data_IF_586849469932
#
_entry.id   IF_586849469932
#
_cell.length_a   1.000
_cell.length_b   1.000
_cell.length_c   1.000
_cell.angle_alpha   90.00
_cell.angle_beta   90.00
_cell.angle_gamma   90.00
#
_symmetry.space_group_name_H-M   'P 1'
#
loop_
_entity.id
_entity.type
_entity.pdbx_description
1 polymer ?
#
# COMPACT_ATOMS: atom_id res chain seq x y z
N UNK A 1 36.79 8.15 -12.54
CA UNK A 1 35.52 8.98 -12.65
C UNK A 1 34.70 8.46 -13.10
N UNK A 2 35.08 7.95 -14.70
CA UNK A 2 33.90 7.10 -15.79
C UNK A 2 33.48 5.40 -15.21
N UNK A 3 33.83 5.29 -14.31
CA UNK A 3 33.66 3.39 -13.95
C UNK A 3 32.81 4.21 -12.73
N UNK A 4 33.62 5.10 -11.89
CA UNK A 4 32.04 5.26 -10.50
C UNK A 4 30.88 5.62 -11.06
N UNK A 5 30.91 6.34 -12.06
CA UNK A 5 29.53 6.91 -12.70
C UNK A 5 28.84 5.43 -13.37
N UNK A 6 29.44 4.53 -14.10
CA UNK A 6 29.10 3.58 -14.62
C UNK A 6 28.99 2.38 -13.59
N UNK A 7 28.80 2.46 -12.53
CA UNK A 7 28.64 1.66 -11.39
C UNK A 7 27.55 2.45 -10.51
N UNK A 8 27.18 3.60 -10.77
CA UNK A 8 26.24 4.20 -9.93
C UNK A 8 25.00 3.88 -10.84
N UNK A 9 24.93 4.07 -12.11
CA UNK A 9 23.94 3.74 -13.08
C UNK A 9 23.25 2.94 -12.96
N UNK A 10 24.39 1.39 -12.81
CA UNK A 10 24.09 0.34 -12.14
C UNK A 10 23.37 0.31 -11.12
N UNK A 11 23.55 0.52 -9.97
CA UNK A 11 22.92 0.68 -8.62
C UNK A 11 21.62 1.60 -8.87
N UNK A 12 21.49 2.46 -9.54
CA UNK A 12 20.31 2.95 -9.59
C UNK A 12 19.09 2.22 -10.60
N UNK A 13 19.42 1.67 -11.97
CA UNK A 13 18.58 0.52 -12.53
C UNK A 13 18.19 -0.52 -11.85
N UNK A 14 18.58 -1.01 -10.87
CA UNK A 14 18.97 -2.54 -9.57
C UNK A 14 17.44 -1.98 -9.02
N UNK A 15 17.70 -0.74 -8.58
CA UNK A 15 16.83 -0.59 -7.34
C UNK A 15 15.50 0.22 -8.22
N UNK A 16 15.63 1.02 -8.96
CA UNK A 16 14.45 1.31 -9.60
C UNK A 16 13.35 0.21 -10.20
N UNK A 17 14.01 -1.05 -10.69
CA UNK A 17 13.75 -2.37 -11.07
C UNK A 17 12.75 -3.01 -9.89
N UNK A 18 13.57 -2.89 -8.38
CA UNK A 18 13.15 -3.54 -7.39
C UNK A 18 11.96 -2.68 -7.04
N UNK A 19 11.81 -1.34 -6.74
CA UNK A 19 11.09 -0.29 -6.48
C UNK A 19 9.78 -0.63 -7.43
N UNK A 20 9.76 -0.62 -8.53
CA UNK A 20 8.53 -1.32 -9.67
C UNK A 20 8.32 -2.47 -9.35
N UNK A 21 9.19 -3.63 -8.90
CA UNK A 21 8.32 -4.74 -8.89
C UNK A 21 7.48 -4.24 -7.26
N UNK A 22 8.21 -4.28 -6.16
CA UNK A 22 7.44 -4.01 -4.79
C UNK A 22 6.01 -3.36 -5.40
N UNK A 23 5.88 -2.18 -6.25
CA UNK A 23 4.81 -1.22 -6.18
C UNK A 23 3.88 -2.15 -7.08
N UNK A 24 4.52 -3.06 -8.45
CA UNK A 24 3.45 -3.64 -8.97
C UNK A 24 2.87 -4.66 -7.77
N UNK A 25 3.48 -5.52 -7.24
CA UNK A 25 2.68 -6.20 -5.76
C UNK A 25 1.85 -5.55 -5.00
N UNK A 26 2.30 -4.49 -4.14
CA UNK A 26 1.36 -3.58 -3.71
C UNK A 26 -0.27 -3.55 -4.26
N UNK A 27 0.03 -3.09 -5.24
CA UNK A 27 -1.21 -2.92 -6.50
C UNK A 27 -2.12 -3.59 -6.56
N UNK A 28 -1.44 -4.77 -7.26
CA UNK A 28 -1.99 -6.29 -7.32
C UNK A 28 -2.61 -6.73 -5.91
N UNK A 29 -2.17 -6.86 -4.69
CA UNK A 29 -2.67 -6.93 -3.13
C UNK A 29 -3.89 -5.89 -3.15
N UNK A 30 -4.12 -4.67 -3.64
CA UNK A 30 -4.60 -4.00 -3.41
C UNK A 30 -6.15 -3.81 -4.40
N UNK A 31 -5.61 -4.61 -5.83
CA UNK A 31 -7.09 -5.09 -6.87
C UNK A 31 -7.69 -6.28 -6.17
N UNK A 32 -7.01 -7.29 -5.26
CA UNK A 32 -7.12 -8.36 -5.05
C UNK A 32 -8.66 -8.16 -3.62
N UNK A 33 -7.92 -7.25 -2.87
CA UNK A 33 -8.59 -6.74 -1.89
C UNK A 33 -10.03 -5.87 -2.11
N UNK A 34 -9.72 -5.19 -3.07
CA UNK A 34 -10.85 -4.62 -3.75
C UNK A 34 -11.79 -5.67 -4.04
N UNK A 35 -11.81 -6.98 -4.86
CA UNK A 35 -12.26 -8.01 -5.18
C UNK A 35 -13.50 -8.33 -4.25
N UNK A 36 -12.78 -8.91 -2.95
CA UNK A 36 -13.96 -9.26 -1.87
C UNK A 36 -13.93 -8.18 -1.12
N UNK A 37 -13.39 -7.16 -0.82
CA UNK A 37 -13.68 -6.01 0.55
C UNK A 37 -13.12 -4.59 -0.12
N UNK A 38 -13.84 -4.38 -1.25
CA UNK A 38 -13.83 -2.84 -1.43
C UNK A 38 -13.49 -1.63 -0.69
N UNK A 39 -14.47 -1.57 0.55
CA UNK A 39 -14.35 -0.51 1.67
C UNK A 39 -13.06 -0.50 2.46
N UNK A 40 -12.71 -1.94 2.00
CA UNK A 40 -11.09 -1.89 3.00
C UNK A 40 -9.83 -1.43 2.22
N UNK A 41 -10.09 -1.93 0.80
CA UNK A 41 -9.39 -1.32 -0.57
C UNK A 41 -9.08 -0.09 -0.38
N UNK A 42 -10.36 0.84 -0.04
CA UNK A 42 -10.90 2.07 -0.53
C UNK A 42 -9.70 3.11 0.65
N UNK A 43 -10.46 2.40 2.22
CA UNK A 43 -9.50 3.04 3.27
C UNK A 43 -7.96 2.99 3.40
N UNK A 44 -7.24 1.78 2.75
CA UNK A 44 -5.95 1.66 2.52
C UNK A 44 -5.46 3.27 1.15
N UNK A 45 -6.19 3.18 0.08
CA UNK A 45 -5.75 3.69 -0.73
C UNK A 45 -6.14 5.60 -0.23
N UNK A 46 -7.07 5.71 0.39
CA UNK A 46 -7.14 6.90 1.10
C UNK A 46 -6.04 7.40 2.31
N UNK A 47 -5.96 6.40 2.82
CA UNK A 47 -4.92 6.69 4.18
C UNK A 47 -3.86 7.05 3.61
N UNK A 48 -3.34 6.21 2.84
CA UNK A 48 -1.66 5.96 2.75
C UNK A 48 -1.44 6.68 1.44
N UNK A 49 -2.37 6.09 0.35
CA UNK A 49 -2.04 6.55 -1.37
C UNK A 49 -2.37 7.66 -1.65
N UNK A 50 -3.03 8.21 -1.11
CA UNK A 50 -3.69 10.01 -1.10
C UNK A 50 -3.55 10.54 0.32
N UNK A 51 -2.64 10.38 1.11
CA UNK A 51 -2.28 10.89 2.39
C UNK A 51 -3.55 11.75 2.97
N UNK A 52 -4.81 11.29 2.65
CA UNK A 52 -5.52 11.52 3.98
C UNK A 52 -5.26 11.39 5.26
N UNK A 53 -5.77 12.17 5.97
CA UNK A 53 -6.13 12.58 7.39
C UNK A 53 -7.64 11.84 7.28
N UNK A 54 -7.40 10.76 8.94
CA UNK A 54 -8.54 10.25 9.94
C UNK A 54 -9.76 10.88 9.10
N UNK A 55 -9.74 11.87 10.00
CA UNK A 55 -10.92 12.79 9.72
C UNK A 55 -11.61 13.24 8.32
N UNK A 56 -10.84 13.74 7.52
CA UNK A 56 -11.69 13.26 5.73
C UNK A 56 -11.55 11.74 5.47
N UNK A 57 -10.93 11.05 5.88
CA UNK A 57 -11.37 9.45 5.40
C UNK A 57 -12.78 9.08 6.10
N UNK A 58 -12.95 9.56 7.15
CA UNK A 58 -14.34 9.19 8.35
C UNK A 58 -15.58 9.63 7.34
N UNK A 59 -15.44 11.37 7.30
CA UNK A 59 -16.20 11.93 6.48
C UNK A 59 -16.63 12.21 4.91
N UNK A 60 -16.05 11.28 3.91
CA UNK A 60 -15.87 10.63 2.90
C UNK A 60 -16.36 9.88 2.59
N UNK A 61 -16.10 8.64 3.64
CA UNK A 61 -16.97 7.17 3.98
C UNK A 61 -18.38 6.79 4.32
N UNK A 62 -18.31 7.92 5.32
CA UNK A 62 -19.53 8.01 6.26
C UNK A 62 -19.37 7.02 7.39
N UNK A 63 -18.22 6.96 8.21
CA UNK A 63 -18.21 5.81 8.89
C UNK A 63 -17.81 7.11 9.96
N UNK A 64 -18.24 5.96 11.54
CA UNK A 64 -17.44 6.82 12.86
C UNK A 64 -16.02 6.37 12.73
N UNK A 65 -15.14 6.95 14.11
CA UNK A 65 -14.05 6.86 14.19
C UNK A 65 -13.90 5.34 14.58
N UNK A 66 -14.80 4.72 15.44
CA UNK A 66 -14.72 2.85 15.54
C UNK A 66 -14.65 2.59 14.94
N UNK A 67 -15.33 2.64 13.94
CA UNK A 67 -15.65 1.90 12.33
C UNK A 67 -14.31 1.90 11.78
N UNK A 68 -13.88 3.07 11.56
CA UNK A 68 -12.15 3.52 11.00
C UNK A 68 -11.38 2.47 11.52
N UNK A 69 -11.10 2.37 12.80
CA UNK A 69 -10.13 1.89 13.61
C UNK A 69 -10.07 0.37 13.48
N UNK A 70 -11.68 0.00 13.26
CA UNK A 70 -11.86 -1.39 13.38
C UNK A 70 -11.37 -1.83 11.47
N UNK A 71 -12.25 -1.18 10.57
CA UNK A 71 -11.75 -1.45 9.10
C UNK A 71 -10.00 -1.20 9.05
N UNK A 72 -9.36 -0.28 9.88
CA UNK A 72 -8.24 0.09 9.19
C UNK A 72 -7.54 -1.03 9.99
N UNK A 73 -7.74 -1.90 11.10
CA UNK A 73 -6.66 -3.25 11.44
C UNK A 73 -7.16 -4.43 10.65
N UNK A 74 -8.73 -4.37 10.39
CA UNK A 74 -8.85 -5.30 9.27
C UNK A 74 -8.35 -5.46 8.12
N UNK A 75 -8.32 -4.39 7.38
CA UNK A 75 -7.83 -3.57 6.21
C UNK A 75 -5.98 -4.07 5.76
N UNK A 76 -5.42 -3.79 7.19
CA UNK A 76 -4.00 -3.58 7.29
C UNK A 76 -3.40 -5.67 7.18
N UNK A 77 -4.52 -6.54 8.40
CA UNK A 77 -4.05 -7.66 8.24
C UNK A 77 -3.99 -8.72 7.05
N UNK A 78 -5.25 -8.00 6.36
CA UNK A 78 -5.81 -8.57 5.12
C UNK A 78 -4.76 -8.37 4.08
N UNK A 79 -4.48 -6.98 4.11
CA UNK A 79 -3.82 -6.26 2.92
C UNK A 79 -2.05 -7.36 3.28
N UNK A 80 -1.79 -7.67 4.56
CA UNK A 80 -0.22 -7.94 4.97
C UNK A 80 -0.20 -9.94 4.40
N UNK A 81 -1.19 -10.51 4.41
CA UNK A 81 -1.61 -11.58 3.92
C UNK A 81 -1.23 -11.52 2.56
N UNK A 82 -1.63 -10.68 1.61
CA UNK A 82 -2.33 -10.62 0.38
C UNK A 82 -0.74 -10.19 -0.41
N UNK A 83 0.43 -9.65 0.40
CA UNK A 83 1.79 -9.14 0.19
C UNK A 83 2.51 -10.24 1.11
N UNK A 84 2.25 -11.25 1.65
CA UNK A 84 3.19 -12.26 2.35
C UNK A 84 3.83 -11.69 3.69
N UNK A 85 3.35 -10.64 4.43
CA UNK A 85 4.04 -10.01 5.59
C UNK A 85 3.88 -10.73 6.69
N UNK A 86 3.07 -11.69 6.78
CA UNK A 86 3.06 -12.22 7.83
C UNK A 86 3.85 -13.50 8.20
N UNK A 87 4.57 -13.35 9.20
CA UNK A 87 4.80 -13.90 10.47
C UNK A 87 3.95 -14.24 11.26
N UNK A 88 3.55 -15.67 11.54
CA UNK A 88 2.87 -16.54 11.81
C UNK A 88 2.17 -16.04 13.38
#
# INVERSE_FOLDING_TARGET
>A
MLLQMRSAVRRWRVEAERLKTEKEAIEQALDELKSYAPHLEQLLRMRYIEKRSVLEVIKKLCISERTHDYWRREAVCEFAMLVGITEG
#
